data_IF_948501805469
#
_entry.id   IF_948501805469
#
_cell.length_a   1.000
_cell.length_b   1.000
_cell.length_c   1.000
_cell.angle_alpha   90.00
_cell.angle_beta   90.00
_cell.angle_gamma   90.00
#
_symmetry.space_group_name_H-M   'P 1'
#
loop_
_entity.id
_entity.type
_entity.pdbx_description
1 polymer ?
#
# COMPACT_ATOMS: atom_id res chain seq x y z
N UNK A 1 -12.85 -35.19 46.80
CA UNK A 1 -13.23 -35.42 45.69
C UNK A 1 -13.15 -33.96 45.06
N UNK A 2 -11.88 -33.27 44.60
CA UNK A 2 -11.64 -31.95 44.11
C UNK A 2 -11.63 -32.30 42.89
N UNK A 3 -12.67 -31.48 42.11
CA UNK A 3 -12.35 -31.24 40.54
C UNK A 3 -11.41 -29.87 40.29
N UNK A 4 -10.37 -31.34 39.47
CA UNK A 4 -9.54 -30.25 39.15
C UNK A 4 -9.72 -29.19 37.71
N UNK A 5 -9.46 -28.38 37.71
CA UNK A 5 -9.58 -27.49 36.43
C UNK A 5 -8.68 -27.90 35.56
N UNK A 6 -9.82 -27.23 34.06
CA UNK A 6 -9.47 -27.78 32.93
C UNK A 6 -9.07 -26.64 32.50
N UNK A 7 -7.40 -26.27 32.73
CA UNK A 7 -6.57 -24.82 31.39
C UNK A 7 -7.14 -25.25 30.06
N UNK A 8 -7.54 -23.83 29.42
CA UNK A 8 -8.53 -24.20 28.93
C UNK A 8 -6.50 -24.01 27.24
N UNK A 9 -6.69 -25.04 26.56
CA UNK A 9 -6.08 -25.44 25.57
C UNK A 9 -5.56 -24.81 24.47
N UNK A 10 -6.11 -23.56 24.11
CA UNK A 10 -6.35 -22.47 22.84
C UNK A 10 -6.13 -21.43 23.79
N UNK A 11 -5.39 -20.13 22.49
CA UNK A 11 -5.45 -18.83 22.59
C UNK A 11 -5.80 -17.43 21.75
N UNK A 12 -6.62 -16.50 21.98
CA UNK A 12 -7.04 -16.00 21.00
C UNK A 12 -6.55 -14.96 20.45
N UNK A 13 -6.72 -14.29 19.28
CA UNK A 13 -5.87 -13.19 19.15
C UNK A 13 -5.94 -12.22 19.64
N UNK A 14 -7.31 -12.38 20.48
CA UNK A 14 -6.53 -10.67 21.46
C UNK A 14 -5.87 -11.27 22.52
N UNK A 15 -5.02 -12.03 22.67
CA UNK A 15 -4.12 -13.10 23.90
C UNK A 15 -2.77 -12.11 23.66
N UNK A 16 -2.46 -11.93 22.40
CA UNK A 16 -1.00 -11.00 22.19
C UNK A 16 -1.32 -9.62 21.92
N UNK A 17 -0.91 -9.16 23.34
CA UNK A 17 -1.39 -7.62 23.71
C UNK A 17 -0.29 -7.14 23.89
N UNK A 18 -0.27 -5.92 23.47
CA UNK A 18 0.83 -4.47 23.68
C UNK A 18 1.87 -4.56 23.93
N UNK A 19 2.62 -4.27 23.04
CA UNK A 19 3.65 -2.69 23.02
C UNK A 19 3.78 -2.41 21.39
N UNK A 20 4.20 -1.07 21.03
CA UNK A 20 5.05 -0.34 20.30
C UNK A 20 3.96 0.49 19.09
N UNK A 21 3.52 1.49 19.77
CA UNK A 21 3.73 2.51 18.99
C UNK A 21 3.60 4.29 19.37
N UNK A 22 4.74 4.55 19.74
CA UNK A 22 4.21 5.91 20.18
C UNK A 22 5.33 6.68 19.92
N UNK A 23 5.43 7.15 18.19
CA UNK A 23 6.48 7.88 17.42
C UNK A 23 5.84 8.63 16.35
N UNK A 24 4.81 8.81 16.31
CA UNK A 24 4.10 9.57 15.43
C UNK A 24 3.80 11.07 14.78
N UNK A 25 4.67 12.01 16.30
CA UNK A 25 4.27 13.09 16.75
C UNK A 25 4.98 14.48 15.80
N UNK A 26 5.61 13.94 14.76
CA UNK A 26 6.83 14.93 14.47
C UNK A 26 6.61 15.30 13.00
N UNK A 27 5.13 15.41 12.06
CA UNK A 27 4.97 15.74 10.91
C UNK A 27 3.60 16.41 10.83
N UNK A 28 4.11 17.50 11.56
CA UNK A 28 3.10 18.59 11.38
C UNK A 28 3.79 19.92 11.05
N UNK A 29 4.08 19.98 9.88
CA UNK A 29 4.33 21.50 9.00
C UNK A 29 3.05 21.87 8.40
N UNK A 30 3.35 23.33 8.34
CA UNK A 30 1.85 23.70 7.90
C UNK A 30 1.66 23.78 6.15
N UNK A 31 0.85 23.71 5.80
CA UNK A 31 0.38 23.28 4.48
C UNK A 31 0.01 24.81 3.78
N UNK A 32 0.71 25.70 4.19
CA UNK A 32 0.20 26.57 3.52
C UNK A 32 0.72 27.15 2.03
N UNK A 33 1.41 26.13 1.55
CA UNK A 33 2.39 26.21 -0.01
C UNK A 33 1.32 25.15 -1.25
N UNK A 34 0.19 25.52 -0.58
CA UNK A 34 -1.17 24.79 -1.97
C UNK A 34 -0.44 25.29 -2.98
N UNK A 35 0.79 25.18 -4.21
CA UNK A 35 1.11 25.51 -5.17
C UNK A 35 0.42 24.44 -6.09
N UNK A 36 -0.77 24.66 -7.14
CA UNK A 36 -1.06 23.63 -7.90
C UNK A 36 0.06 23.84 -9.08
N UNK A 37 -0.08 22.87 -9.66
CA UNK A 37 0.95 22.84 -11.08
C UNK A 37 2.68 21.85 -11.05
N UNK A 38 2.43 20.49 -10.24
CA UNK A 38 3.45 20.04 -10.20
C UNK A 38 2.57 18.14 -10.56
N UNK A 39 2.90 17.82 -11.87
CA UNK A 39 2.82 16.36 -11.83
C UNK A 39 3.91 15.53 -11.32
N UNK A 40 3.33 14.86 -10.35
CA UNK A 40 4.35 14.60 -9.58
C UNK A 40 5.05 13.32 -10.28
N UNK A 41 5.67 12.49 -10.64
CA UNK A 41 6.34 10.65 -11.33
C UNK A 41 6.14 10.07 -9.94
N UNK A 42 5.79 8.39 -10.21
CA UNK A 42 5.40 7.98 -9.33
C UNK A 42 6.70 7.42 -7.97
N UNK A 43 7.87 7.62 -8.89
CA UNK A 43 9.14 7.59 -8.29
C UNK A 43 9.37 8.42 -7.34
N UNK A 44 9.18 9.82 -7.64
CA UNK A 44 9.09 10.55 -6.47
C UNK A 44 8.26 10.64 -5.77
N UNK A 45 7.01 10.51 -5.93
CA UNK A 45 6.02 9.67 -4.27
C UNK A 45 6.36 8.49 -3.80
N UNK A 46 6.50 8.00 -4.19
CA UNK A 46 6.96 6.54 -3.93
C UNK A 46 8.81 5.99 -4.02
N UNK A 47 9.84 6.64 -3.68
CA UNK A 47 11.24 6.33 -4.24
C UNK A 47 11.43 4.56 -4.01
N UNK A 48 12.06 4.20 -4.66
CA UNK A 48 11.86 2.85 -4.09
C UNK A 48 12.75 1.82 -2.42
N UNK A 49 13.70 2.88 -1.96
CA UNK A 49 13.88 2.93 -1.03
C UNK A 49 12.68 2.51 0.41
N UNK A 50 12.03 3.80 0.22
CA UNK A 50 10.74 4.00 0.96
C UNK A 50 9.70 2.10 0.68
N UNK A 51 9.65 1.81 -0.60
CA UNK A 51 8.79 1.00 -0.66
C UNK A 51 9.37 -0.45 -0.47
N UNK A 52 10.68 -0.77 -0.97
CA UNK A 52 11.63 -1.76 -0.23
C UNK A 52 11.73 -1.93 1.43
N UNK A 53 11.73 -0.90 2.21
CA UNK A 53 11.40 -0.70 3.84
C UNK A 53 10.20 -1.11 4.11
N UNK A 54 9.20 -0.66 3.37
CA UNK A 54 7.78 -0.68 3.75
C UNK A 54 7.88 -2.82 3.15
N UNK A 55 7.96 -3.12 2.45
CA UNK A 55 8.06 -4.49 2.34
C UNK A 55 8.37 -5.26 3.57
N UNK A 56 10.02 -4.95 3.73
CA UNK A 56 10.83 -6.02 4.58
C UNK A 56 9.84 -6.00 5.61
N UNK A 57 9.46 -4.41 6.14
CA UNK A 57 8.63 -4.25 7.45
C UNK A 57 7.46 -5.10 7.43
N UNK A 58 6.71 -5.26 6.23
CA UNK A 58 5.43 -6.56 6.08
C UNK A 58 5.67 -7.93 6.29
N UNK A 59 6.64 -7.87 5.62
CA UNK A 59 7.22 -9.37 5.64
C UNK A 59 8.26 -10.39 6.99
N UNK A 60 8.84 -9.52 7.47
CA UNK A 60 9.37 -9.22 8.94
C UNK A 60 8.54 -10.04 9.73
N UNK A 61 6.82 -9.45 9.78
CA UNK A 61 5.82 -9.86 10.47
C UNK A 61 5.43 -11.38 10.23
N UNK A 62 5.31 -11.60 9.09
CA UNK A 62 4.90 -13.16 7.95
C UNK A 62 5.94 -14.09 7.90
N UNK A 63 7.18 -13.61 7.60
CA UNK A 63 7.69 -15.01 7.45
C UNK A 63 8.57 -15.94 8.05
N UNK A 64 8.32 -15.94 9.39
CA UNK A 64 8.23 -17.08 10.65
C UNK A 64 7.25 -17.97 10.54
N UNK A 65 6.17 -17.60 9.84
CA UNK A 65 4.95 -18.33 9.56
C UNK A 65 4.75 -19.22 8.12
N UNK A 66 5.65 -18.79 7.14
CA UNK A 66 5.39 -19.25 6.12
C UNK A 66 6.87 -20.16 5.67
N UNK A 67 6.42 -21.90 6.28
CA UNK A 67 7.02 -22.88 6.29
C UNK A 67 7.29 -23.79 4.90
N UNK A 68 7.08 -23.20 3.99
CA UNK A 68 7.32 -23.44 2.72
C UNK A 68 8.60 -22.32 1.65
N UNK A 69 9.56 -22.87 1.04
CA UNK A 69 10.48 -22.77 0.34
C UNK A 69 9.45 -21.38 -0.65
N UNK A 70 10.10 -20.08 -0.77
CA UNK A 70 9.49 -19.43 -1.46
C UNK A 70 10.67 -18.40 -2.06
N UNK A 71 10.45 -16.96 -2.61
CA UNK A 71 10.78 -16.00 -2.72
C UNK A 71 9.75 -14.92 -3.27
N UNK A 72 10.22 -14.03 -2.89
CA UNK A 72 9.58 -12.61 -3.53
C UNK A 72 10.24 -11.94 -4.37
N UNK A 73 9.73 -11.33 -5.52
CA UNK A 73 10.06 -10.35 -6.04
C UNK A 73 9.35 -9.01 -5.78
N UNK A 74 10.09 -7.94 -6.16
CA UNK A 74 9.63 -6.24 -6.17
C UNK A 74 9.91 -6.09 -7.30
N UNK A 75 9.18 -5.01 -7.94
CA UNK A 75 9.80 -4.64 -9.19
C UNK A 75 8.86 -3.01 -9.03
N UNK A 76 9.76 -2.72 -9.73
CA UNK A 76 9.04 -0.80 -10.51
C UNK A 76 7.74 -1.56 -11.51
N UNK A 77 7.28 -0.50 -11.79
CA UNK A 77 6.24 -0.05 -12.77
C UNK A 77 6.63 -0.64 -14.30
N UNK A 78 7.59 -0.64 -14.70
CA UNK A 78 8.38 -1.07 -16.15
C UNK A 78 8.78 -2.79 -15.99
N UNK A 79 8.74 -3.51 -14.50
CA UNK A 79 8.75 -4.80 -14.19
C UNK A 79 10.36 -4.85 -13.75
N UNK A 80 10.73 -4.05 -13.56
CA UNK A 80 12.59 -4.45 -13.32
C UNK A 80 12.36 -4.48 -11.88
N UNK A 81 12.83 -6.02 -11.43
CA UNK A 81 13.17 -6.38 -10.23
C UNK A 81 14.04 -5.38 -9.32
N UNK A 82 13.47 -4.79 -8.53
CA UNK A 82 14.02 -3.31 -7.55
C UNK A 82 14.79 -4.45 -6.45
N UNK A 83 13.96 -5.25 -5.64
CA UNK A 83 14.10 -6.10 -4.33
C UNK A 83 13.86 -7.77 -4.48
N UNK A 84 14.77 -8.76 -4.14
CA UNK A 84 14.34 -9.93 -3.84
C UNK A 84 14.58 -10.44 -2.17
N UNK A 85 13.68 -10.85 -1.70
CA UNK A 85 13.72 -11.81 -0.78
C UNK A 85 12.84 -12.70 -0.59
N UNK A 86 14.52 -14.10 0.15
CA UNK A 86 14.28 -15.36 0.51
C UNK A 86 14.70 -15.50 1.51
N UNK A 87 13.79 -16.11 2.46
CA UNK A 87 14.91 -16.83 3.68
C UNK A 87 15.47 -17.98 3.50
N UNK A 88 15.24 -18.76 2.30
CA UNK A 88 15.50 -19.80 2.40
C UNK A 88 16.57 -19.85 1.25
N UNK A 89 17.91 -20.82 1.59
CA UNK A 89 19.47 -20.29 1.09
C UNK A 89 18.56 -21.25 -0.24
N UNK A 90 18.14 -22.95 -0.22
CA UNK A 90 17.92 -23.21 -1.47
C UNK A 90 17.22 -22.83 -2.39
N UNK A 91 16.48 -21.91 -1.98
CA UNK A 91 15.57 -21.11 -3.03
C UNK A 91 16.56 -19.99 -3.90
N UNK A 92 17.15 -19.46 -3.10
CA UNK A 92 17.89 -18.15 -3.39
C UNK A 92 19.45 -18.86 -4.17
N UNK A 93 20.09 -19.73 -3.94
CA UNK A 93 20.62 -20.46 -4.68
C UNK A 93 20.17 -21.01 -6.21
N UNK A 94 18.70 -20.81 -6.55
CA UNK A 94 18.42 -21.16 -7.92
C UNK A 94 17.88 -19.65 -8.50
N UNK A 95 18.00 -19.47 -7.43
CA UNK A 95 17.21 -17.40 -8.19
C UNK A 95 19.02 -17.12 -8.39
N UNK A 96 20.28 -17.17 -8.36
CA UNK A 96 21.09 -17.00 -8.25
C UNK A 96 21.75 -18.07 -9.57
N UNK A 97 21.36 -19.25 -9.85
CA UNK A 97 21.83 -20.06 -10.60
C UNK A 97 21.24 -19.54 -11.98
N UNK A 98 20.16 -19.28 -11.71
CA UNK A 98 19.46 -18.22 -12.93
C UNK A 98 19.78 -17.20 -13.23
N UNK A 99 20.67 -16.39 -12.95
CA UNK A 99 20.97 -15.12 -12.82
C UNK A 99 20.01 -14.17 -12.67
N UNK A 100 18.93 -14.11 -11.90
CA UNK A 100 17.99 -13.36 -11.26
C UNK A 100 18.48 -12.31 -10.79
N UNK A 101 18.29 -11.08 -10.76
CA UNK A 101 19.00 -9.85 -9.82
C UNK A 101 18.09 -8.69 -10.12
N UNK A 102 18.67 -7.67 -8.70
CA UNK A 102 17.65 -6.65 -8.98
C UNK A 102 18.47 -6.15 -10.48
N UNK A 103 17.37 -5.33 -10.85
CA UNK A 103 17.08 -4.80 -12.49
C UNK A 103 17.10 -5.59 -13.48
N UNK A 104 16.69 -7.07 -13.18
CA UNK A 104 16.43 -8.36 -14.30
C UNK A 104 15.06 -7.57 -14.69
N UNK A 105 14.42 -7.54 -16.11
CA UNK A 105 13.12 -7.19 -16.26
C UNK A 105 12.38 -8.02 -16.71
N UNK A 106 11.18 -8.25 -15.68
CA UNK A 106 9.82 -9.53 -16.04
C UNK A 106 9.02 -9.18 -17.36
N UNK A 107 8.88 -8.09 -17.99
CA UNK A 107 7.84 -7.42 -18.50
C UNK A 107 7.94 -9.04 -19.64
N UNK A 108 6.59 -9.19 -20.69
CA UNK A 108 6.54 -9.37 -21.55
C UNK A 108 7.42 -9.69 -22.46
N UNK A 109 8.05 -8.56 -22.70
CA UNK A 109 8.92 -8.17 -23.90
C UNK A 109 10.16 -8.72 -24.23
N UNK A 110 10.76 -8.66 -22.31
CA UNK A 110 11.94 -9.35 -22.44
C UNK A 110 12.01 -11.00 -21.46
N UNK A 111 11.04 -11.18 -20.83
CA UNK A 111 11.09 -12.54 -20.08
C UNK A 111 9.90 -13.18 -20.38
N UNK A 112 9.24 -13.07 -21.25
CA UNK A 112 8.07 -13.58 -21.97
C UNK A 112 6.77 -13.56 -20.79
N UNK A 113 5.99 -14.35 -20.96
CA UNK A 113 5.06 -14.86 -19.93
C UNK A 113 5.30 -15.16 -18.72
N UNK A 114 5.40 -14.53 -17.93
CA UNK A 114 5.08 -14.68 -15.95
C UNK A 114 4.27 -14.02 -15.60
N UNK A 115 4.40 -14.16 -13.93
CA UNK A 115 3.06 -13.57 -13.19
C UNK A 115 3.40 -12.17 -13.11
N UNK A 116 4.30 -11.35 -13.55
CA UNK A 116 4.37 -9.73 -13.31
C UNK A 116 4.22 -9.41 -14.07
N UNK A 117 4.78 -10.17 -15.89
CA UNK A 117 3.95 -9.75 -17.18
C UNK A 117 2.58 -10.17 -17.04
N UNK A 118 2.20 -10.53 -16.47
CA UNK A 118 0.73 -11.10 -16.82
C UNK A 118 -0.02 -9.94 -15.77
N UNK A 119 0.45 -9.60 -14.74
CA UNK A 119 -0.32 -8.63 -13.75
C UNK A 119 0.10 -7.21 -14.60
N UNK A 120 0.59 -7.10 -15.16
CA UNK A 120 1.13 -5.83 -16.13
C UNK A 120 -0.09 -5.85 -16.96
N UNK A 121 -0.14 -6.91 -17.77
CA UNK A 121 -0.85 -6.40 -18.98
C UNK A 121 -2.77 -6.50 -18.26
N UNK A 122 -3.12 -7.30 -17.03
CA UNK A 122 -4.32 -7.28 -16.51
C UNK A 122 -4.22 -5.84 -15.56
N UNK A 123 -3.28 -5.08 -15.38
CA UNK A 123 -3.69 -4.65 -14.32
C UNK A 123 -4.29 -4.72 -12.64
N UNK A 124 -4.14 -6.27 -12.23
CA UNK A 124 -4.88 -6.73 -11.22
C UNK A 124 -3.89 -7.79 -11.08
N UNK A 125 -4.17 -8.89 -9.74
CA UNK A 125 -3.72 -10.17 -9.37
C UNK A 125 -3.42 -10.82 -10.54
N UNK A 126 -2.30 -11.77 -11.08
CA UNK A 126 -2.06 -12.48 -11.84
C UNK A 126 -1.65 -13.77 -11.15
N UNK A 127 -1.74 -15.32 -11.72
CA UNK A 127 -1.03 -16.52 -11.21
C UNK A 127 -0.83 -16.88 -12.58
N UNK A 128 0.30 -17.52 -12.51
CA UNK A 128 1.11 -18.38 -13.45
C UNK A 128 1.44 -19.48 -12.94
N UNK A 129 1.42 -20.93 -13.53
CA UNK A 129 1.77 -21.89 -13.17
C UNK A 129 2.94 -23.22 -13.83
N UNK A 130 3.74 -22.97 -13.51
CA UNK A 130 4.88 -24.04 -14.11
C UNK A 130 4.89 -23.69 -15.41
N UNK A 131 4.22 -24.87 -16.71
CA UNK A 131 4.39 -24.66 -18.29
C UNK A 131 3.70 -23.63 -18.46
N UNK A 132 3.05 -23.15 -17.63
CA UNK A 132 2.61 -21.64 -18.29
C UNK A 132 3.12 -20.56 -18.46
N UNK A 133 5.01 -20.64 -17.70
CA UNK A 133 5.66 -19.68 -17.89
C UNK A 133 6.67 -19.93 -19.78
N UNK A 134 6.64 -18.82 -19.83
CA UNK A 134 7.68 -18.94 -21.14
C UNK A 134 8.71 -19.09 -21.13
N UNK A 135 9.69 -18.72 -19.93
CA UNK A 135 10.67 -19.09 -19.89
C UNK A 135 11.24 -20.54 -19.32
N UNK A 136 11.75 -21.30 -19.70
CA UNK A 136 12.12 -22.57 -18.51
C UNK A 136 12.43 -22.50 -17.74
N UNK A 137 13.48 -21.43 -17.12
CA UNK A 137 13.71 -21.31 -15.41
C UNK A 137 12.81 -21.48 -14.60
N UNK A 138 11.58 -20.61 -14.93
CA UNK A 138 10.37 -20.31 -14.57
C UNK A 138 9.37 -21.26 -14.32
N UNK A 139 9.18 -22.60 -15.21
CA UNK A 139 8.62 -23.71 -15.47
C UNK A 139 8.79 -24.30 -14.04
N UNK A 140 9.36 -24.79 -13.45
CA UNK A 140 9.59 -25.12 -12.42
C UNK A 140 9.24 -24.61 -10.77
N UNK A 141 8.77 -23.13 -11.26
CA UNK A 141 7.66 -22.20 -10.25
C UNK A 141 6.41 -21.91 -10.73
N UNK A 142 5.19 -21.89 -9.26
CA UNK A 142 4.39 -21.48 -9.44
C UNK A 142 4.51 -19.85 -8.67
N UNK A 143 3.58 -18.65 -9.38
CA UNK A 143 3.86 -17.42 -9.45
C UNK A 143 2.51 -16.74 -9.26
N UNK A 144 2.65 -16.10 -8.04
CA UNK A 144 1.22 -14.85 -7.85
C UNK A 144 1.73 -13.44 -7.87
N UNK A 145 1.42 -12.46 -8.70
CA UNK A 145 1.61 -11.20 -8.27
C UNK A 145 0.22 -10.60 -8.46
N UNK A 146 0.94 -9.72 -7.58
CA UNK A 146 0.05 -8.47 -7.96
C UNK A 146 0.49 -7.02 -7.96
N UNK A 147 -0.33 -5.72 -8.41
CA UNK A 147 -0.30 -4.93 -8.45
C UNK A 147 -0.12 -3.65 -7.21
N UNK A 148 0.92 -3.16 -6.64
CA UNK A 148 1.19 -2.12 -5.73
C UNK A 148 0.25 -0.90 -5.99
N UNK A 149 -1.14 -0.43 -6.11
CA UNK A 149 -1.87 0.25 -6.93
C UNK A 149 -1.86 1.23 -5.73
N UNK A 150 -1.86 2.51 -6.14
CA UNK A 150 -2.26 3.84 -5.42
C UNK A 150 -3.44 4.98 -6.12
N UNK A 151 -4.03 4.86 -6.01
CA UNK A 151 -5.29 5.44 -6.76
C UNK A 151 -5.12 5.25 -8.65
N UNK A 152 -5.36 4.24 -8.53
CA UNK A 152 -5.42 3.32 -10.30
C UNK A 152 -3.95 3.46 -10.40
N UNK A 153 -2.95 4.38 -9.82
CA UNK A 153 -1.63 4.10 -10.49
C UNK A 153 -0.70 2.94 -9.75
N UNK A 154 -0.04 1.92 -10.91
CA UNK A 154 0.52 1.47 -10.08
C UNK A 154 1.92 1.77 -10.10
N UNK A 155 2.09 1.15 -8.76
CA UNK A 155 4.36 1.81 -8.12
C UNK A 155 4.83 0.97 -8.60
N UNK A 156 4.54 -0.60 -8.22
CA UNK A 156 5.41 -1.23 -9.30
C UNK A 156 4.86 -2.89 -8.81
N UNK A 157 4.99 -3.67 -8.82
CA UNK A 157 4.28 -5.56 -8.82
C UNK A 157 5.06 -6.13 -6.97
N UNK A 158 4.39 -6.78 -6.47
CA UNK A 158 4.84 -7.94 -5.50
C UNK A 158 4.39 -9.09 -6.35
N UNK A 159 5.60 -10.08 -6.32
CA UNK A 159 5.60 -11.30 -6.56
C UNK A 159 5.61 -12.34 -5.79
N UNK A 160 5.01 -13.39 -5.42
CA UNK A 160 6.04 -14.62 -4.65
C UNK A 160 5.71 -15.76 -5.61
N UNK A 161 6.81 -16.71 -5.56
CA UNK A 161 7.10 -17.51 -6.38
C UNK A 161 7.44 -18.89 -5.47
N UNK A 162 6.70 -20.04 -5.76
CA UNK A 162 7.00 -21.25 -5.10
C UNK A 162 7.60 -22.28 -6.14
N UNK A 163 8.04 -23.33 -5.42
CA UNK A 163 8.19 -24.80 -6.28
C UNK A 163 6.78 -24.77 -7.00
N UNK A 164 6.66 -25.80 -8.11
CA UNK A 164 5.53 -25.68 -9.31
C UNK A 164 4.57 -27.43 -8.12
N UNK A 165 5.03 -28.02 -7.79
CA UNK A 165 4.26 -29.12 -6.55
C UNK A 165 3.74 -28.36 -5.72
N UNK A 166 3.45 -27.37 -5.24
CA UNK A 166 2.98 -26.68 -4.31
C UNK A 166 1.30 -25.76 -4.95
N UNK A 167 0.57 -26.06 -3.59
CA UNK A 167 -0.59 -25.46 -3.71
C UNK A 167 -0.72 -23.54 -3.78
N UNK A 168 -1.23 -23.51 -4.68
CA UNK A 168 -1.44 -21.50 -4.85
C UNK A 168 -2.69 -20.76 -4.22
N UNK A 169 -3.49 -21.50 -3.21
CA UNK A 169 -4.29 -20.94 -2.77
C UNK A 169 -4.29 -19.99 -1.87
N UNK A 170 -3.55 -20.34 -0.80
CA UNK A 170 -3.45 -19.09 0.01
C UNK A 170 -2.57 -18.35 -0.10
N UNK A 171 -2.06 -18.31 -1.45
CA UNK A 171 -0.54 -17.67 -2.10
C UNK A 171 -1.31 -16.01 -2.49
N UNK A 172 -2.64 -16.30 -3.72
CA UNK A 172 -3.35 -16.00 -3.68
C UNK A 172 -4.27 -14.14 -2.67
N UNK A 173 -4.47 -14.92 -1.71
CA UNK A 173 -5.27 -14.28 -0.55
C UNK A 173 -4.47 -13.57 0.13
N UNK A 174 -2.94 -14.07 0.41
CA UNK A 174 -1.74 -13.37 1.15
C UNK A 174 -1.17 -12.13 0.63
N UNK A 175 -0.87 -12.59 -0.97
CA UNK A 175 -0.31 -11.48 -1.81
C UNK A 175 -1.13 -10.21 -2.02
N UNK A 176 -2.73 -10.29 -2.22
CA UNK A 176 -3.57 -9.61 -2.14
C UNK A 176 -3.39 -8.82 -0.79
N UNK A 177 -3.33 -9.44 0.33
CA UNK A 177 -3.27 -8.71 1.29
C UNK A 177 -2.22 -8.07 1.91
N UNK A 178 -0.83 -8.49 1.25
CA UNK A 178 0.25 -8.07 1.78
C UNK A 178 0.48 -6.50 0.35
N UNK A 179 -0.55 -6.52 -0.26
CA UNK A 179 -0.43 -5.87 -1.41
C UNK A 179 -0.85 -4.39 -1.04
N UNK A 180 -2.38 -4.37 -0.41
CA UNK A 180 -2.86 -3.58 0.15
C UNK A 180 -2.34 -2.97 1.74
N UNK A 181 -1.83 -3.78 2.53
CA UNK A 181 -1.28 -3.56 3.46
C UNK A 181 0.65 -2.20 2.91
N UNK A 182 1.13 -3.11 1.87
CA UNK A 182 2.62 -1.87 1.89
C UNK A 182 1.76 -1.13 1.20
N UNK A 183 0.67 -0.10 0.80
CA UNK A 183 -0.16 0.72 0.05
C UNK A 183 -0.50 1.42 1.33
N UNK A 184 -1.30 0.89 2.69
CA UNK A 184 -1.26 1.51 3.67
C UNK A 184 -0.43 2.38 4.20
N UNK A 185 0.99 1.25 4.64
CA UNK A 185 2.19 1.89 5.02
C UNK A 185 2.82 2.86 4.12
N UNK A 186 2.81 2.81 2.80
CA UNK A 186 3.07 3.96 2.12
C UNK A 186 2.87 5.05 2.63
N UNK A 187 1.02 5.19 2.60
CA UNK A 187 0.58 6.31 3.16
C UNK A 187 1.02 6.89 4.32
N UNK A 188 1.14 5.93 5.45
CA UNK A 188 1.87 6.41 6.30
C UNK A 188 3.27 7.24 6.48
N UNK A 189 3.86 6.60 5.57
CA UNK A 189 5.61 7.08 5.58
C UNK A 189 5.38 7.97 4.38
N UNK A 190 4.96 8.48 3.57
CA UNK A 190 5.35 9.46 2.56
C UNK A 190 4.05 10.48 2.44
N UNK A 191 4.77 11.57 3.20
CA UNK A 191 3.74 12.70 3.40
C UNK A 191 3.36 13.31 2.06
N UNK A 192 4.66 13.00 1.07
CA UNK A 192 4.21 13.95 -0.49
C UNK A 192 3.16 12.95 -0.78
N UNK A 193 2.95 11.55 -0.93
CA UNK A 193 1.90 10.60 -1.48
C UNK A 193 0.98 11.57 -0.62
N UNK A 194 0.79 11.55 0.64
CA UNK A 194 -0.97 11.59 1.28
C UNK A 194 -1.39 13.54 0.07
N UNK A 195 -0.20 14.44 0.23
CA UNK A 195 -0.43 15.34 -0.30
C UNK A 195 -1.53 15.12 -2.06
N UNK A 196 -0.42 14.47 -2.80
CA UNK A 196 -0.67 13.94 -4.03
C UNK A 196 -2.36 13.22 -4.06
N UNK A 197 -2.50 12.41 -3.00
CA UNK A 197 -3.66 11.81 -2.64
C UNK A 197 -5.20 12.63 -2.91
N UNK A 198 -4.74 13.78 -1.48
CA UNK A 198 -5.46 14.63 -1.10
C UNK A 198 -6.31 15.90 -2.58
N UNK A 199 -4.60 15.96 -3.43
CA UNK A 199 -4.86 16.96 -3.74
C UNK A 199 -5.93 16.64 -5.35
N UNK A 200 -5.55 15.54 -5.47
CA UNK A 200 -6.09 14.03 -6.92
C UNK A 200 -7.75 14.27 -6.19
N UNK A 201 -7.89 13.96 -5.55
CA UNK A 201 -9.51 14.00 -4.75
C UNK A 201 -10.39 15.14 -4.64
N UNK A 202 -9.28 16.18 -4.29
CA UNK A 202 -10.12 17.66 -4.63
C UNK A 202 -10.02 18.07 -6.34
N UNK A 203 -9.06 17.67 -7.17
CA UNK A 203 -9.47 17.82 -8.16
C UNK A 203 -10.83 16.96 -8.75
N UNK A 204 -10.85 15.79 -8.60
CA UNK A 204 -11.89 15.00 -8.74
C UNK A 204 -13.28 15.47 -8.77
N UNK A 205 -13.58 16.12 -7.42
CA UNK A 205 -14.97 16.60 -6.86
C UNK A 205 -15.05 18.22 -7.19
N UNK A 206 -13.62 18.56 -8.19
CA UNK A 206 -13.74 19.66 -8.47
C UNK A 206 -14.21 20.59 -6.97
N UNK A 207 -13.19 20.54 -6.11
CA UNK A 207 -13.32 21.67 -4.98
C UNK A 207 -12.27 22.72 -5.30
N UNK A 208 -12.90 23.98 -5.55
CA UNK A 208 -12.32 25.63 -5.88
C UNK A 208 -10.91 25.57 -4.37
N UNK A 209 -9.71 26.31 -4.75
CA UNK A 209 -8.57 26.41 -3.56
C UNK A 209 -9.24 26.90 -2.49
N UNK A 210 -10.42 27.63 -1.99
CA UNK A 210 -10.97 27.68 -0.79
C UNK A 210 -11.63 26.59 -0.02
N UNK A 211 -12.27 25.81 -0.72
CA UNK A 211 -12.81 24.87 -0.53
C UNK A 211 -11.49 23.77 -0.19
N UNK A 212 -10.28 23.45 -0.81
CA UNK A 212 -9.46 22.31 -0.34
C UNK A 212 -9.07 22.97 1.01
N UNK A 213 -8.62 24.15 1.38
CA UNK A 213 -8.15 25.01 2.44
C UNK A 213 -9.09 24.34 3.61
N UNK A 214 -10.70 24.60 3.58
CA UNK A 214 -11.77 24.21 4.50
C UNK A 214 -11.68 22.44 4.47
N UNK A 215 -11.64 21.89 3.55
CA UNK A 215 -11.39 20.66 3.62
C UNK A 215 -10.99 20.10 4.50
N UNK A 216 -9.04 20.63 4.71
CA UNK A 216 -8.38 20.05 4.82
C UNK A 216 -8.45 20.20 6.33
N UNK A 217 -8.38 21.20 6.82
CA UNK A 217 -8.88 21.64 8.39
C UNK A 217 -10.15 20.94 8.94
N UNK A 218 -11.47 20.52 7.81
CA UNK A 218 -12.16 20.13 8.91
C UNK A 218 -12.10 18.74 8.75
N UNK A 219 -11.29 17.86 7.65
CA UNK A 219 -10.39 16.67 7.97
C UNK A 219 -10.16 16.69 9.22
N UNK A 220 -9.13 17.22 9.57
CA UNK A 220 -8.15 17.49 10.81
C UNK A 220 -9.60 17.32 12.24
N UNK A 221 -10.62 17.40 11.69
CA UNK A 221 -11.30 17.52 13.43
C UNK A 221 -11.44 18.68 13.61
N UNK A 222 -10.92 20.16 13.03
CA UNK A 222 -10.93 21.03 13.77
C UNK A 222 -12.06 22.10 13.84
N UNK A 223 -12.57 22.79 14.56
CA UNK A 223 -13.98 23.14 14.43
C UNK A 223 -14.20 24.48 13.42
N UNK A 224 -15.89 24.86 13.24
CA UNK A 224 -15.43 26.23 12.16
C UNK A 224 -15.42 27.47 12.74
N UNK A 225 -15.10 27.39 14.20
CA UNK A 225 -14.71 28.65 14.80
C UNK A 225 -12.84 28.17 14.71
N UNK A 226 -12.74 27.26 14.84
CA UNK A 226 -11.13 27.16 14.73
C UNK A 226 -10.69 27.03 13.03
N UNK A 227 -11.30 26.99 12.67
CA UNK A 227 -11.01 27.16 11.25
C UNK A 227 -10.93 28.51 10.72
N UNK A 228 -12.31 28.90 10.95
CA UNK A 228 -12.10 30.36 11.07
C UNK A 228 -11.40 31.18 11.49
N UNK A 229 -10.65 31.28 12.49
CA UNK A 229 -9.56 31.64 13.06
C UNK A 229 -8.21 31.44 12.29
N UNK A 230 -7.83 30.29 11.64
CA UNK A 230 -6.57 29.96 11.09
C UNK A 230 -7.03 30.17 9.47
N UNK A 231 -8.30 30.61 9.32
CA UNK A 231 -8.20 30.97 7.66
C UNK A 231 -8.83 32.34 7.43
N UNK A 232 -8.71 33.00 8.46
CA UNK A 232 -9.21 34.24 9.01
C UNK A 232 -10.13 35.32 8.05
N UNK A 233 -11.26 34.41 8.49
CA UNK A 233 -12.92 34.22 7.55
C UNK A 233 -13.64 34.48 8.45
N UNK A 234 -14.94 34.88 8.44
CA UNK A 234 -15.90 34.60 9.37
C UNK A 234 -16.56 33.16 9.58
N UNK A 235 -16.81 32.66 10.51
CA UNK A 235 -17.29 31.35 11.20
C UNK A 235 -18.57 30.74 10.05
N UNK A 236 -19.54 31.67 10.30
CA UNK A 236 -20.58 31.61 8.90
C UNK A 236 -20.18 30.76 7.82
N UNK A 237 -19.09 31.85 7.00
CA UNK A 237 -17.93 31.38 5.41
C UNK A 237 -17.93 30.28 5.70
N UNK A 238 -17.10 29.92 7.24
CA UNK A 238 -16.61 28.17 7.05
C UNK A 238 -17.85 27.21 6.67
N UNK A 239 -19.05 27.55 7.77
CA UNK A 239 -20.14 26.49 7.78
C UNK A 239 -20.89 26.16 5.88
N UNK A 240 -20.73 27.47 5.40
CA UNK A 240 -21.47 27.89 3.91
C UNK A 240 -20.41 26.81 3.12
N UNK A 241 -19.52 26.96 3.06
CA UNK A 241 -18.29 26.37 2.57
C UNK A 241 -18.29 24.60 2.84
N UNK A 242 -18.11 24.20 3.80
CA UNK A 242 -18.53 23.15 4.53
C UNK A 242 -19.79 22.49 3.83
N UNK A 243 -20.91 23.19 3.89
CA UNK A 243 -22.59 22.39 2.85
C UNK A 243 -21.39 22.25 1.44
N UNK A 244 -20.90 23.56 0.51
CA UNK A 244 -20.90 23.63 -0.49
C UNK A 244 -19.48 22.24 -0.87
N UNK A 245 -18.80 21.98 0.23
CA UNK A 245 -18.18 21.05 -0.17
C UNK A 245 -18.82 19.42 0.32
N UNK A 246 -19.81 19.24 0.99
CA UNK A 246 -20.09 18.32 1.44
C UNK A 246 -21.04 17.98 -0.15
N UNK A 247 -22.45 18.61 -0.73
CA UNK A 247 -22.83 18.38 -2.09
C UNK A 247 -22.28 18.31 -3.18
N UNK A 248 -20.68 18.92 -2.93
CA UNK A 248 -20.27 18.13 -4.01
C UNK A 248 -19.41 17.19 -4.58
N UNK A 249 -18.79 16.67 -2.97
CA UNK A 249 -18.76 15.52 -2.47
C UNK A 249 -19.78 14.21 -2.83
N UNK A 250 -21.02 15.13 -2.39
CA UNK A 250 -22.20 13.52 -2.11
C UNK A 250 -22.21 13.06 -1.30
N UNK A 251 -21.43 13.92 0.18
CA UNK A 251 -21.76 12.99 1.31
C UNK A 251 -22.79 13.59 2.43
N UNK A 252 -23.07 12.89 3.72
CA UNK A 252 -23.60 13.72 4.69
C UNK A 252 -23.27 14.03 5.74
N UNK A 253 -21.97 13.15 6.02
CA UNK A 253 -21.29 12.78 7.45
C UNK A 253 -19.56 13.69 7.28
N UNK A 254 -19.33 13.93 8.44
CA UNK A 254 -17.67 14.07 8.44
C UNK A 254 -16.50 13.40 8.03
N UNK A 255 -17.24 11.93 8.69
CA UNK A 255 -15.84 11.06 8.51
C UNK A 255 -16.30 10.18 7.28
N UNK A 256 -17.29 10.45 6.17
CA UNK A 256 -17.02 10.18 4.60
C UNK A 256 -16.48 10.91 3.90
N UNK A 257 -16.02 12.55 4.59
CA UNK A 257 -14.83 13.63 3.79
C UNK A 257 -13.58 12.91 4.27
N UNK A 258 -13.67 12.42 5.54
CA UNK A 258 -11.86 12.09 5.92
C UNK A 258 -11.94 10.56 5.22
N UNK A 259 -12.51 9.90 4.79
CA UNK A 259 -12.26 8.51 4.00
C UNK A 259 -12.19 9.11 2.55
N UNK A 260 -13.12 9.88 1.88
CA UNK A 260 -12.76 10.12 0.60
C UNK A 260 -11.16 10.94 0.30
N UNK A 261 -11.27 11.99 1.32
CA UNK A 261 -9.97 12.52 1.28
C UNK A 261 -8.68 12.07 1.27
N UNK A 262 -8.80 10.47 2.18
CA UNK A 262 -7.81 10.25 2.65
C UNK A 262 -6.50 10.48 3.78
N UNK A 263 -7.19 11.02 4.46
CA UNK A 263 -6.43 11.65 5.18
C UNK A 263 -6.23 10.81 6.73
N UNK A 264 -4.51 10.35 6.89
CA UNK A 264 -4.94 9.73 8.04
C UNK A 264 -4.55 10.32 8.94
N UNK A 265 -6.06 10.60 9.71
CA UNK A 265 -6.20 11.37 10.94
C UNK A 265 -5.38 10.23 12.12
N UNK A 266 -4.41 10.95 12.85
CA UNK A 266 -4.26 9.92 14.28
C UNK A 266 -5.26 9.64 14.87
N UNK A 267 -5.52 8.61 15.37
CA UNK A 267 -6.55 8.14 16.22
C UNK A 267 -5.62 9.00 18.01
N UNK A 268 -6.16 9.59 17.99
CA UNK A 268 -5.74 10.12 19.80
C UNK A 268 -6.30 8.77 20.78
#
# INVERSE_FOLDING_TARGET
MNILECERAWFTVDDVDKKSNNSLCEFYQPWSNLKTEKSFSIEELVPYEILIEVLHSELAKVMEFLLLPFVFFLTDQAGNIINIVSPFETFQEKVDHYGIRSGTNLSKQISGVNAVSLAMEVESIAVVRGEEHSMPMFKEWNCVCAPIMINDCICGYIDISFEAERQLGFSILFIKQLSEKIVLKLKERSPKLIEYIFQEKCDLYRLSPREREVAYHWALRKGALQISNDLNVKEGTVRNIVKSIYSKMNISERWELIERLAIVVPTI
#
